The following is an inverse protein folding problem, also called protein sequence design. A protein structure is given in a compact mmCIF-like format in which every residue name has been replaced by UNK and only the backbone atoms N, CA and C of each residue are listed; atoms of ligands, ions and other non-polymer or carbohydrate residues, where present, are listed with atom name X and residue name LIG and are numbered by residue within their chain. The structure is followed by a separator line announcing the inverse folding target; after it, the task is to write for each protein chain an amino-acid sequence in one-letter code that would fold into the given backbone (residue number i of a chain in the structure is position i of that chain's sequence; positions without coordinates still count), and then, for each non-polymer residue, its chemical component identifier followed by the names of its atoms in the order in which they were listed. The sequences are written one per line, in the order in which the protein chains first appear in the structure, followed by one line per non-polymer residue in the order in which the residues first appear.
data_IF_372274419575
#
_entry.id   IF_372274419575
#
_cell.length_a   1.000
_cell.length_b   1.000
_cell.length_c   1.000
_cell.angle_alpha   90.00
_cell.angle_beta   90.00
_cell.angle_gamma   90.00
#
_symmetry.space_group_name_H-M   'P 1'
#
loop_
_entity.id
_entity.type
_entity.pdbx_description
1 polymer ?
#
# COMPACT_ATOMS: atom_id res chain seq x y z
N UNK A 1 13.81 31.18 10.40
CA UNK A 1 14.08 30.28 10.67
C UNK A 1 12.92 29.46 11.08
N UNK A 2 11.92 28.68 9.85
CA UNK A 2 10.76 28.01 10.14
C UNK A 2 11.07 26.52 10.86
N UNK A 3 9.98 26.93 11.68
CA UNK A 3 9.66 25.59 12.86
C UNK A 3 9.16 25.12 11.97
N UNK A 4 10.01 23.45 11.70
CA UNK A 4 9.92 21.91 11.12
C UNK A 4 8.64 21.57 11.85
N UNK A 5 7.50 20.80 11.21
CA UNK A 5 6.82 20.42 12.29
C UNK A 5 6.89 19.18 12.09
N UNK A 6 6.87 18.71 13.19
CA UNK A 6 7.14 17.13 14.21
C UNK A 6 6.32 16.43 12.87
N UNK A 7 7.41 15.29 12.38
CA UNK A 7 6.93 14.62 11.24
C UNK A 7 7.05 14.36 10.02
N UNK A 8 7.73 16.00 9.37
CA UNK A 8 8.38 15.77 8.11
C UNK A 8 9.89 15.36 7.86
N UNK A 9 9.57 14.22 6.91
CA UNK A 9 10.46 13.12 6.52
C UNK A 9 11.75 14.41 5.72
N UNK A 10 12.90 13.80 6.06
CA UNK A 10 14.17 14.55 5.13
C UNK A 10 14.46 14.55 3.98
N UNK A 11 13.38 14.35 3.16
CA UNK A 11 13.81 13.57 1.95
C UNK A 11 12.04 13.78 1.11
N UNK A 12 11.63 14.62 0.28
CA UNK A 12 10.42 14.32 -0.10
C UNK A 12 10.18 13.60 -0.59
N UNK A 13 8.19 12.54 -0.24
CA UNK A 13 8.22 11.25 -0.71
C UNK A 13 8.41 11.53 -2.30
N UNK A 14 8.69 10.18 -2.83
CA UNK A 14 8.82 9.93 -4.50
C UNK A 14 7.29 9.05 -4.58
N UNK A 15 6.19 10.17 -5.22
CA UNK A 15 5.42 9.88 -5.46
C UNK A 15 5.58 8.63 -6.97
N UNK A 16 4.58 7.39 -6.80
CA UNK A 16 4.46 6.66 -8.23
C UNK A 16 4.81 7.18 -9.17
N UNK A 17 5.25 6.99 -10.28
CA UNK A 17 5.25 7.29 -11.54
C UNK A 17 3.99 7.49 -12.39
N UNK A 18 2.65 7.06 -11.96
CA UNK A 18 1.48 7.48 -12.47
C UNK A 18 0.60 7.35 -11.83
N UNK A 19 -0.90 7.98 -12.02
CA UNK A 19 -1.45 8.32 -10.90
C UNK A 19 -2.52 7.31 -11.01
N UNK A 20 -2.56 6.07 -11.70
CA UNK A 20 -3.18 4.74 -12.18
C UNK A 20 -2.21 4.45 -11.12
N UNK A 21 -0.67 4.08 -11.12
CA UNK A 21 -0.50 2.89 -10.37
C UNK A 21 -0.45 3.02 -8.65
N UNK A 22 -0.43 4.34 -8.17
CA UNK A 22 -1.17 5.48 -6.94
C UNK A 22 -2.94 4.40 -6.57
N UNK A 23 -3.72 4.66 -7.88
CA UNK A 23 -4.43 4.26 -7.37
C UNK A 23 -4.92 2.38 -7.52
N UNK A 24 -3.78 2.08 -8.31
CA UNK A 24 -4.08 0.23 -7.99
C UNK A 24 -3.24 -0.10 -6.89
N UNK A 25 -2.30 1.23 -6.04
CA UNK A 25 -1.84 0.55 -4.73
C UNK A 25 -2.92 0.95 -3.76
N UNK A 26 -3.63 1.85 -3.84
CA UNK A 26 -4.84 1.94 -2.90
C UNK A 26 -5.99 0.89 -2.88
N UNK A 27 -6.25 0.52 -4.43
CA UNK A 27 -6.89 -0.73 -4.69
C UNK A 27 -6.56 -1.31 -4.26
N UNK A 28 -5.27 -2.81 -4.16
CA UNK A 28 -4.48 -3.49 -3.60
C UNK A 28 -4.91 -3.53 -2.09
N UNK A 29 -4.65 -2.47 -1.18
CA UNK A 29 -4.67 -2.48 -0.04
C UNK A 29 -5.91 -2.44 0.23
N UNK A 30 -6.97 -2.28 -0.34
CA UNK A 30 -8.47 -1.78 0.28
C UNK A 30 -9.08 -2.98 -0.34
N UNK A 31 -8.75 -4.32 -1.09
CA UNK A 31 -8.97 -5.70 -1.26
C UNK A 31 -8.44 -6.54 -0.76
N UNK A 32 -7.01 -6.08 -0.03
CA UNK A 32 -6.53 -7.39 1.19
C UNK A 32 -7.54 -6.94 2.23
N UNK A 33 -7.44 -6.05 2.82
CA UNK A 33 -8.20 -5.55 4.24
C UNK A 33 -9.53 -5.82 3.75
N UNK A 34 -10.81 -5.94 2.38
CA UNK A 34 -11.79 -6.25 2.55
C UNK A 34 -11.48 -8.15 2.69
N UNK A 35 -10.72 -8.63 2.48
CA UNK A 35 -10.39 -10.15 2.63
C UNK A 35 -10.92 -10.46 3.69
N UNK A 36 -10.66 -9.96 4.91
CA UNK A 36 -11.27 -9.26 6.33
C UNK A 36 -12.24 -9.00 7.20
N UNK A 37 -13.49 -8.35 5.95
CA UNK A 37 -14.52 -8.03 6.23
C UNK A 37 -13.93 -6.37 6.31
N UNK A 38 -13.19 -6.02 5.92
CA UNK A 38 -13.29 -4.40 6.91
C UNK A 38 -13.50 -3.68 5.56
N UNK A 39 -14.93 -3.01 5.85
CA UNK A 39 -15.59 -2.11 4.62
C UNK A 39 -14.83 -0.81 4.97
N UNK A 40 -14.24 -0.11 3.88
CA UNK A 40 -13.51 1.20 3.72
C UNK A 40 -15.02 1.99 4.52
N UNK A 41 -14.37 3.22 5.15
CA UNK A 41 -15.30 4.18 5.77
C UNK A 41 -15.11 5.48 4.88
N UNK A 42 -16.11 6.15 4.79
CA UNK A 42 -16.41 6.98 3.63
C UNK A 42 -15.67 8.24 3.72
N UNK A 43 -14.23 8.44 4.58
CA UNK A 43 -13.33 9.31 4.28
C UNK A 43 -12.43 8.26 3.09
N UNK A 44 -12.49 6.99 3.28
CA UNK A 44 -11.48 6.16 2.75
C UNK A 44 -12.05 5.76 0.97
N UNK A 45 -12.82 5.85 0.94
CA UNK A 45 -14.07 5.72 0.06
C UNK A 45 -13.95 7.14 -1.03
N UNK A 46 -14.26 8.20 -0.23
CA UNK A 46 -14.01 9.78 -0.77
C UNK A 46 -12.33 9.53 -1.32
N UNK A 47 -11.26 9.17 -0.69
CA UNK A 47 -10.04 9.49 -0.85
C UNK A 47 -10.04 8.79 -2.19
N UNK A 48 -10.45 7.39 -2.47
CA UNK A 48 -10.24 6.19 -3.60
C UNK A 48 -11.08 7.15 -4.90
N UNK A 49 -12.54 7.64 -4.42
CA UNK A 49 -12.47 8.77 -5.90
C UNK A 49 -11.93 9.41 -6.12
N UNK A 50 -11.46 10.16 -5.51
CA UNK A 50 -10.77 11.67 -5.70
C UNK A 50 -9.70 11.25 -6.49
N UNK A 51 -8.91 10.41 -5.78
CA UNK A 51 -7.50 9.11 -6.67
C UNK A 51 -7.96 8.92 -8.49
N UNK A 52 -9.32 8.51 -8.34
CA UNK A 52 -9.66 8.18 -9.53
C UNK A 52 -10.16 9.32 -10.25
N UNK A 53 -10.35 10.41 -10.21
CA UNK A 53 -11.48 11.68 -10.84
C UNK A 53 -9.24 12.48 -11.33
N UNK A 54 -8.32 11.74 -10.58
CA UNK A 54 -7.49 12.29 -11.11
C UNK A 54 -6.37 11.24 -12.40
N UNK A 55 -6.93 10.37 -11.86
CA UNK A 55 -6.33 9.02 -13.08
C UNK A 55 -7.42 9.46 -14.42
N UNK A 56 -8.71 9.80 -14.19
CA UNK A 56 -9.28 10.11 -15.26
C UNK A 56 -8.72 11.27 -16.14
N UNK A 57 -8.37 12.45 -14.79
CA UNK A 57 -8.12 13.60 -15.94
C UNK A 57 -6.92 13.28 -16.23
N UNK A 58 -6.11 12.61 -15.92
CA UNK A 58 -4.14 12.37 -16.47
C UNK A 58 -4.91 11.51 -17.92
N UNK A 59 -5.56 10.27 -17.83
CA UNK A 59 -6.15 9.55 -19.00
C UNK A 59 -6.33 10.78 -20.37
N UNK A 60 -7.20 11.54 -19.76
CA UNK A 60 -7.89 12.59 -20.83
C UNK A 60 -6.96 13.36 -21.36
N UNK A 61 -5.91 14.08 -20.38
CA UNK A 61 -4.63 15.00 -21.09
C UNK A 61 -3.89 14.19 -21.84
N UNK A 62 -3.41 12.85 -21.26
CA UNK A 62 -2.79 12.40 -22.59
C UNK A 62 -3.22 11.65 -23.67
N UNK A 63 -4.78 11.59 -23.98
CA UNK A 63 -5.60 11.64 -25.43
C UNK A 63 -5.37 12.79 -25.98
N UNK A 64 -5.94 14.24 -25.38
CA UNK A 64 -5.57 15.37 -25.97
C UNK A 64 -4.31 15.31 -26.52
N UNK A 65 -3.08 15.10 -25.74
CA UNK A 65 -1.60 15.20 -26.30
C UNK A 65 -1.55 13.84 -27.58
N UNK A 66 -1.78 12.74 -27.60
CA UNK A 66 -2.19 12.20 -28.42
C UNK A 66 -2.98 12.80 -29.89
N UNK A 67 -3.91 13.27 -29.86
CA UNK A 67 -4.69 13.86 -30.66
C UNK A 67 -4.04 15.26 -31.24
N UNK A 68 -3.02 15.71 -30.41
CA UNK A 68 -2.76 16.86 -31.24
C UNK A 68 -1.81 16.14 -32.06
N UNK A 69 -0.72 15.38 -31.35
CA UNK A 69 0.14 14.43 -32.15
C UNK A 69 -0.18 14.46 -33.36
N UNK A 70 -1.08 13.47 -33.23
CA UNK A 70 -1.93 13.13 -34.77
C UNK A 70 -2.13 14.35 -36.11
N UNK A 71 -2.82 15.38 -34.95
CA UNK A 71 -3.59 16.16 -36.15
C UNK A 71 -1.99 16.92 -36.43
N UNK A 72 -0.47 16.70 -35.72
CA UNK A 72 0.38 17.46 -36.45
C UNK A 72 0.78 16.89 -37.59
N UNK A 73 1.28 15.25 -37.48
CA UNK A 73 1.34 14.30 -38.20
C UNK A 73 0.41 14.49 -40.10
N UNK A 74 -0.67 14.83 -39.50
CA UNK A 74 -1.79 14.62 -40.36
C UNK A 74 -1.68 15.69 -41.35
N UNK A 75 -1.30 17.16 -40.52
CA UNK A 75 -1.10 18.53 -41.24
C UNK A 75 0.17 18.22 -42.26
N UNK A 76 1.13 17.57 -42.14
CA UNK A 76 2.37 16.92 -42.24
C UNK A 76 2.14 16.55 -44.02
N UNK A 77 1.23 15.37 -43.49
CA UNK A 77 1.28 14.26 -44.48
C UNK A 77 0.02 15.58 -45.73
N UNK A 78 -0.50 16.03 -45.43
CA UNK A 78 -1.47 16.82 -46.25
C UNK A 78 -0.44 17.76 -47.10
N UNK A 79 0.26 18.42 -46.49
CA UNK A 79 0.91 19.33 -46.98
C UNK A 79 2.38 18.67 -48.05
N UNK A 80 2.70 17.42 -47.40
CA UNK A 80 3.56 16.57 -48.89
C UNK A 80 2.85 15.97 -49.84
N UNK A 81 1.56 15.81 -49.73
CA UNK A 81 0.62 15.92 -50.76
C UNK A 81 0.33 16.91 -51.50
N UNK A 82 0.77 17.89 -51.03
CA UNK A 82 0.19 19.46 -51.78
C UNK A 82 1.75 19.45 -52.48
N UNK A 83 2.77 19.23 -51.74
CA UNK A 83 4.06 19.78 -52.39
C UNK A 83 4.44 18.59 -53.51
N UNK A 84 3.69 16.85 -53.98
CA UNK A 84 3.89 15.95 -55.02
C UNK A 84 3.45 16.44 -56.15
N UNK A 85 1.90 17.73 -56.16
CA UNK A 85 1.23 18.12 -57.15
C UNK A 85 2.15 18.86 -58.33
N UNK A 86 2.39 18.57 -59.58
CA UNK A 86 2.70 19.40 -60.71
C UNK A 86 2.44 20.53 -60.60
N UNK A 87 0.85 21.20 -60.26
CA UNK A 87 0.16 22.19 -60.75
C UNK A 87 0.13 23.09 -59.43
N UNK A 88 0.75 22.76 -58.77
CA UNK A 88 1.44 23.48 -57.07
C UNK A 88 1.46 24.73 -57.31
N UNK A 89 1.06 26.03 -57.12
CA UNK A 89 1.42 27.46 -57.24
C UNK A 89 2.79 27.44 -56.20
N UNK A 90 3.82 28.73 -56.04
CA UNK A 90 4.67 28.51 -55.54
C UNK A 90 4.35 29.38 -54.18
N UNK A 91 3.15 29.70 -54.14
CA UNK A 91 2.66 30.07 -52.77
C UNK A 91 2.38 28.75 -52.06
N UNK A 92 1.66 28.38 -52.48
CA UNK A 92 1.00 27.19 -51.99
C UNK A 92 1.80 26.20 -51.50
N UNK A 93 3.10 26.20 -52.40
CA UNK A 93 4.57 25.54 -52.22
C UNK A 93 5.39 25.56 -50.75
N UNK A 94 5.25 27.29 -50.70
CA UNK A 94 5.90 27.76 -49.81
C UNK A 94 5.30 27.40 -48.40
N UNK A 95 3.81 27.65 -48.61
CA UNK A 95 2.87 27.24 -47.30
C UNK A 95 2.88 25.78 -46.93
N UNK A 96 3.10 25.22 -47.33
CA UNK A 96 2.97 23.45 -47.65
C UNK A 96 4.47 23.31 -47.14
N UNK A 97 5.51 23.33 -47.49
CA UNK A 97 6.87 23.23 -46.92
C UNK A 97 6.79 24.11 -45.97
N UNK A 98 6.07 25.30 -45.59
CA UNK A 98 6.60 25.60 -43.68
C UNK A 98 5.30 25.07 -43.04
N UNK A 99 4.51 24.31 -43.43
CA UNK A 99 3.48 23.13 -42.73
C UNK A 99 4.22 21.87 -42.81
N UNK A 100 5.09 21.28 -43.39
CA UNK A 100 6.04 19.93 -43.20
C UNK A 100 7.06 20.35 -42.25
N UNK A 101 7.55 21.51 -42.58
CA UNK A 101 8.66 21.88 -41.30
C UNK A 101 7.99 22.10 -40.27
N UNK A 102 6.95 22.41 -40.04
CA UNK A 102 6.30 22.60 -38.28
C UNK A 102 5.48 21.44 -38.12
N UNK A 103 5.10 20.40 -38.81
CA UNK A 103 4.38 19.33 -38.82
C UNK A 103 6.06 18.53 -38.01
N UNK A 104 5.19 17.53 -37.21
CA UNK A 104 6.43 16.46 -35.91
C UNK A 104 7.78 16.05 -36.57
N UNK A 105 8.10 17.76 -36.07
CA UNK A 105 10.20 17.43 -36.17
C UNK A 105 10.51 16.55 -35.14
N UNK A 106 11.77 16.61 -35.05
CA UNK A 106 12.28 15.11 -33.60
C UNK A 106 12.27 16.49 -32.59
N UNK A 107 12.00 17.90 -32.59
CA UNK A 107 11.91 19.15 -31.34
C UNK A 107 10.24 18.55 -31.05
N UNK A 108 9.51 18.83 -31.98
CA UNK A 108 8.17 18.59 -31.74
C UNK A 108 7.43 17.42 -30.90
N UNK A 109 8.02 15.72 -31.36
CA UNK A 109 7.90 14.96 -30.87
C UNK A 109 8.79 14.61 -29.12
N UNK A 110 9.68 15.16 -29.33
CA UNK A 110 10.64 15.79 -27.70
C UNK A 110 9.46 16.75 -27.09
N UNK A 111 9.05 17.72 -27.66
CA UNK A 111 7.84 18.52 -26.78
C UNK A 111 6.69 17.55 -26.15
N UNK A 112 6.26 17.17 -27.13
CA UNK A 112 4.62 16.23 -26.95
C UNK A 112 5.36 14.98 -25.54
N UNK A 113 6.48 14.77 -25.74
CA UNK A 113 6.65 13.38 -25.17
C UNK A 113 7.37 14.26 -23.80
N UNK A 114 7.59 15.56 -23.40
CA UNK A 114 7.91 16.61 -22.44
C UNK A 114 6.76 16.46 -21.60
N UNK A 115 5.44 16.83 -22.48
CA UNK A 115 4.16 17.33 -22.11
C UNK A 115 3.53 15.93 -21.45
N UNK A 116 4.03 15.24 -22.00
CA UNK A 116 3.12 13.78 -21.21
C UNK A 116 3.66 13.28 -20.11
N UNK A 117 5.42 13.17 -20.00
CA UNK A 117 5.72 13.02 -18.81
C UNK A 117 5.67 14.61 -17.69
N UNK A 118 5.80 15.85 -18.00
CA UNK A 118 5.06 16.75 -17.22
C UNK A 118 3.58 16.55 -16.56
N UNK A 119 2.53 15.59 -17.63
CA UNK A 119 0.77 15.71 -16.88
C UNK A 119 1.02 14.38 -16.27
N UNK A 120 1.75 13.04 -16.42
CA UNK A 120 1.90 11.90 -15.67
C UNK A 120 2.43 12.86 -14.01
N UNK A 121 3.61 13.32 -14.27
CA UNK A 121 4.67 13.65 -12.68
C UNK A 121 3.28 14.60 -12.12
N UNK A 122 2.78 15.27 -12.73
CA UNK A 122 1.81 16.64 -11.96
C UNK A 122 0.75 15.92 -11.36
N UNK A 123 -0.04 14.24 -12.08
CA UNK A 123 -1.10 13.91 -12.06
C UNK A 123 -1.03 12.65 -10.93
N UNK A 124 0.29 12.05 -10.85
CA UNK A 124 0.80 11.27 -10.21
C UNK A 124 1.45 11.99 -8.75
N UNK A 125 2.11 13.24 -8.15
CA UNK A 125 2.03 13.68 -7.22
C UNK A 125 0.36 14.29 -6.53
N UNK A 126 -0.12 14.69 -7.69
CA UNK A 126 -1.52 15.38 -7.13
C UNK A 126 -2.20 13.60 -6.64
N UNK A 127 -2.81 13.04 -7.19
CA UNK A 127 -2.96 11.46 -6.14
C UNK A 127 -2.13 11.05 -5.28
N UNK A 128 -0.77 11.14 -5.27
CA UNK A 128 0.12 10.90 -3.90
C UNK A 128 -0.31 11.67 -2.92
N UNK A 129 -0.63 12.87 -2.86
CA UNK A 129 -0.76 14.08 -1.92
C UNK A 129 -2.85 13.49 -1.60
N UNK A 130 -3.34 13.08 -2.08
CA UNK A 130 -4.68 12.77 -2.23
C UNK A 130 -4.87 11.51 -1.16
N UNK A 131 -3.46 11.01 -1.32
CA UNK A 131 -3.58 9.60 -0.28
C UNK A 131 -2.93 10.20 1.18
N UNK A 132 -2.47 11.08 0.83
CA UNK A 132 -1.53 11.49 2.06
C UNK A 132 -2.29 12.06 2.95
N UNK A 133 -3.44 12.99 2.52
CA UNK A 133 -4.29 13.60 3.09
C UNK A 133 -4.81 12.71 3.99
N UNK A 134 -5.13 11.25 3.55
CA UNK A 134 -5.74 10.64 4.22
C UNK A 134 -5.02 10.22 5.95
N UNK A 135 -3.91 10.14 5.62
CA UNK A 135 -2.70 9.77 6.57
C UNK A 135 -3.22 9.16 8.09
N UNK A 136 -3.05 9.53 9.43
CA UNK A 136 -3.55 8.51 10.41
C UNK A 136 -5.25 8.04 10.39
N UNK A 137 -5.87 8.73 9.03
CA UNK A 137 -7.29 8.49 9.27
C UNK A 137 -6.94 6.80 8.67
N UNK A 138 -6.45 6.39 7.68
CA UNK A 138 -5.96 5.24 7.08
C UNK A 138 -5.58 3.99 8.09
N UNK A 139 -4.91 4.72 9.30
CA UNK A 139 -4.82 3.63 10.35
C UNK A 139 -5.65 3.46 11.04
N UNK A 140 -6.80 4.31 11.54
CA UNK A 140 -7.64 4.15 12.03
C UNK A 140 -8.70 3.58 11.91
N UNK A 141 -9.06 3.65 10.24
CA UNK A 141 -10.64 3.47 9.86
C UNK A 141 -10.44 1.64 8.62
N UNK A 142 -8.83 1.34 8.73
CA UNK A 142 -8.54 0.39 7.90
C UNK A 142 -7.67 -0.27 8.56
N UNK A 143 -6.18 -0.15 9.18
CA UNK A 143 -5.31 -0.91 9.04
C UNK A 143 -5.40 -1.40 10.38
N UNK A 144 -5.88 -0.61 11.82
CA UNK A 144 -6.34 -1.16 13.07
C UNK A 144 -7.23 -1.97 12.93
N UNK A 145 -8.31 -1.54 12.42
CA UNK A 145 -9.04 -2.90 12.12
C UNK A 145 -9.11 -3.87 11.76
N UNK A 146 -8.31 -4.41 10.90
CA UNK A 146 -7.70 -5.01 10.20
C UNK A 146 -7.03 -5.98 10.96
N UNK A 147 -6.33 -5.15 11.51
CA UNK A 147 -5.04 -5.85 12.76
C UNK A 147 -6.00 -6.52 13.90
N UNK A 148 -7.37 -5.76 14.48
CA UNK A 148 -7.74 -6.19 15.55
C UNK A 148 -8.61 -7.51 14.72
N UNK A 149 -9.47 -7.72 13.77
CA UNK A 149 -9.86 -8.55 13.20
C UNK A 149 -9.18 -9.94 12.74
N UNK A 150 -7.89 -9.58 12.86
CA UNK A 150 -6.75 -10.75 12.67
C UNK A 150 -6.92 -11.58 14.56
N UNK A 151 -6.59 -10.29 15.84
CA UNK A 151 -6.56 -11.30 16.70
C UNK A 151 -7.61 -11.40 16.94
N UNK A 152 -9.01 -11.05 16.76
CA UNK A 152 -10.29 -11.51 17.23
C UNK A 152 -9.96 -12.75 16.93
N UNK A 153 -9.79 -13.20 15.43
CA UNK A 153 -9.86 -14.50 15.31
C UNK A 153 -9.12 -15.98 15.73
N UNK A 154 -7.87 -15.40 16.46
CA UNK A 154 -6.73 -15.98 16.95
C UNK A 154 -7.52 -16.22 18.11
N UNK A 155 -7.93 -15.17 18.42
CA UNK A 155 -8.36 -15.25 19.53
C UNK A 155 -9.95 -15.87 20.69
N UNK A 156 -10.49 -15.65 19.93
CA UNK A 156 -12.26 -16.20 19.50
C UNK A 156 -12.65 -17.98 20.74
N UNK A 157 -13.48 -17.74 21.16
CA UNK A 157 -13.78 -19.26 21.99
C UNK A 157 -14.82 -20.00 21.61
N UNK A 158 -14.51 -20.91 21.31
CA UNK A 158 -14.32 -21.90 22.38
C UNK A 158 -12.86 -22.47 22.13
N UNK A 159 -12.11 -21.68 20.88
CA UNK A 159 -11.17 -22.50 20.28
C UNK A 159 -9.96 -21.58 19.94
N UNK A 160 -9.56 -21.03 20.50
CA UNK A 160 -8.45 -19.82 21.01
C UNK A 160 -7.28 -20.43 19.27
N UNK A 161 -6.94 -20.10 18.46
CA UNK A 161 -6.12 -20.73 17.30
C UNK A 161 -4.46 -20.33 17.99
N UNK A 162 -4.35 -19.18 18.56
CA UNK A 162 -2.97 -18.86 19.41
C UNK A 162 -2.73 -20.13 20.55
N UNK A 163 -3.90 -20.42 21.57
CA UNK A 163 -3.19 -21.73 22.51
C UNK A 163 -2.78 -22.89 21.48
N UNK A 164 -3.16 -23.15 20.46
CA UNK A 164 -3.01 -24.59 19.91
C UNK A 164 -1.84 -24.38 19.29
N UNK A 165 -1.17 -23.32 18.97
CA UNK A 165 0.41 -23.20 18.68
C UNK A 165 1.08 -23.32 19.55
N UNK A 166 0.46 -22.68 20.77
CA UNK A 166 1.76 -22.50 21.95
C UNK A 166 1.72 -23.82 22.55
N UNK A 167 0.53 -24.47 22.81
CA UNK A 167 0.65 -25.97 23.17
C UNK A 167 1.46 -26.71 22.41
N UNK A 168 1.82 -26.81 21.53
CA UNK A 168 2.65 -27.90 20.13
C UNK A 168 3.74 -26.86 19.77
N UNK A 169 4.15 -25.75 20.31
CA UNK A 169 5.30 -25.58 20.18
C UNK A 169 5.54 -25.87 18.81
N UNK A 170 7.09 -25.73 18.13
CA UNK A 170 7.44 -26.00 17.34
C UNK A 170 7.55 -27.32 16.57
N UNK A 171 7.24 -28.30 17.44
CA UNK A 171 7.12 -29.59 16.83
C UNK A 171 5.55 -29.24 16.44
N UNK A 172 4.50 -28.77 16.90
CA UNK A 172 3.35 -28.47 16.60
C UNK A 172 3.15 -27.67 14.65
N UNK A 173 3.79 -26.87 15.12
CA UNK A 173 3.98 -26.33 13.63
C UNK A 173 4.37 -27.22 12.25
N UNK A 174 5.88 -28.13 12.48
CA UNK A 174 6.31 -29.09 11.61
C UNK A 174 5.00 -29.81 11.47
N UNK A 175 4.29 -30.57 11.97
CA UNK A 175 3.21 -31.81 12.25
C UNK A 175 2.03 -30.89 11.06
N UNK A 176 2.04 -29.26 11.43
CA UNK A 176 0.98 -28.76 11.01
C UNK A 176 1.46 -28.44 9.34
N UNK A 177 2.69 -28.23 8.93
CA UNK A 177 3.16 -28.02 7.95
C UNK A 177 3.15 -29.20 7.14
N UNK A 178 3.92 -30.34 7.79
CA UNK A 178 3.63 -31.77 7.14
C UNK A 178 2.24 -32.21 6.34
N UNK A 179 1.29 -31.74 7.56
CA UNK A 179 -0.23 -32.13 7.21
C UNK A 179 -1.18 -31.21 5.99
N UNK A 180 0.10 -29.47 5.74
CA UNK A 180 -0.09 -29.24 4.42
C UNK A 180 0.16 -29.70 3.35
N UNK A 181 1.43 -29.92 3.49
CA UNK A 181 2.03 -31.10 2.37
C UNK A 181 1.58 -32.42 1.42
N UNK A 182 1.10 -33.44 2.76
CA UNK A 182 0.37 -34.52 2.71
C UNK A 182 -0.89 -34.44 1.96
N UNK A 183 -1.88 -33.41 2.51
CA UNK A 183 -3.05 -33.11 2.24
C UNK A 183 -3.53 -32.32 0.65
N UNK A 184 -2.51 -31.64 0.29
CA UNK A 184 -2.05 -30.38 -0.66
C UNK A 184 -2.69 -29.46 -0.50
N UNK A 185 -2.96 -28.87 1.09
CA UNK A 185 -3.97 -27.70 1.41
C UNK A 185 -3.72 -26.47 1.04
N UNK A 186 -4.61 -25.68 0.50
CA UNK A 186 -4.70 -24.46 -0.18
C UNK A 186 -4.84 -23.22 1.49
N UNK A 187 -4.80 -22.03 0.75
CA UNK A 187 -4.76 -20.65 2.15
C UNK A 187 -6.90 -21.10 2.16
N UNK A 188 -7.37 -21.16 0.96
CA UNK A 188 -8.84 -21.65 0.92
C UNK A 188 -9.27 -22.41 2.16
N UNK A 189 -8.58 -23.77 1.95
CA UNK A 189 -8.94 -24.71 2.82
C UNK A 189 -8.64 -24.76 4.57
N UNK A 190 -7.30 -24.22 4.29
CA UNK A 190 -7.20 -23.63 5.90
C UNK A 190 -8.27 -22.64 6.31
N UNK A 191 -8.77 -21.89 6.03
CA UNK A 191 -9.95 -20.85 5.96
C UNK A 191 -11.06 -21.27 6.34
N UNK A 192 -11.36 -22.39 5.27
CA UNK A 192 -12.55 -23.02 5.99
C UNK A 192 -12.23 -24.02 6.95
N UNK A 193 -12.05 -24.71 8.10
CA UNK A 193 -11.25 -25.21 9.17
C UNK A 193 -12.52 -25.97 9.91
N UNK A 194 -13.12 -25.22 9.87
CA UNK A 194 -14.14 -25.52 10.82
C UNK A 194 -15.18 -26.28 10.18
N UNK A 195 -15.35 -26.51 8.25
CA UNK A 195 -16.00 -27.54 7.83
C UNK A 195 -15.54 -28.73 7.84
N UNK A 196 -14.21 -28.74 8.18
CA UNK A 196 -13.36 -29.92 7.53
C UNK A 196 -13.73 -30.94 9.27
N UNK A 197 -12.95 -32.10 8.73
CA UNK A 197 -13.67 -33.44 9.43
C UNK A 197 -12.58 -33.49 10.98
N UNK A 198 -13.35 -33.26 12.04
CA UNK A 198 -12.87 -33.13 13.44
C UNK A 198 -11.51 -33.60 14.16
N UNK A 199 -11.22 -34.68 13.43
CA UNK A 199 -9.78 -35.02 13.53
C UNK A 199 -8.55 -34.51 13.27
N UNK A 200 -9.05 -33.30 11.98
CA UNK A 200 -7.91 -33.02 11.56
C UNK A 200 -8.26 -31.30 11.87
N UNK A 201 -8.81 -31.12 13.21
CA UNK A 201 -9.34 -29.66 13.41
C UNK A 201 -7.68 -29.40 14.43
N UNK A 202 -6.99 -30.05 14.58
CA UNK A 202 -5.67 -29.15 15.04
C UNK A 202 -4.54 -29.03 14.33
N UNK A 203 -4.20 -29.35 13.35
CA UNK A 203 -3.44 -29.09 12.51
C UNK A 203 -3.99 -27.81 11.29
N UNK A 204 -4.90 -27.79 10.99
CA UNK A 204 -6.15 -26.76 10.55
C UNK A 204 -5.86 -25.53 11.45
N UNK A 205 -6.15 -25.68 12.86
CA UNK A 205 -6.24 -24.52 13.53
C UNK A 205 -4.66 -23.74 13.50
N UNK A 206 -3.51 -24.85 13.76
CA UNK A 206 -2.05 -24.19 13.69
C UNK A 206 -2.01 -24.00 12.76
N UNK A 207 -2.49 -24.18 11.30
CA UNK A 207 -2.30 -23.74 9.98
C UNK A 207 -2.53 -22.06 10.03
N UNK A 208 -3.96 -22.34 10.39
CA UNK A 208 -4.59 -20.81 10.44
C UNK A 208 -4.21 -19.73 11.19
N UNK A 209 -3.74 -20.22 12.50
CA UNK A 209 -2.98 -19.46 13.28
C UNK A 209 -1.92 -18.82 12.86
N UNK A 210 -0.97 -19.44 12.38
CA UNK A 210 0.30 -19.65 11.53
C UNK A 210 -0.25 -18.11 9.88
N UNK A 211 -0.77 -18.66 9.29
CA UNK A 211 -1.56 -17.56 8.25
C UNK A 211 -1.80 -16.24 8.84
N UNK A 212 -3.01 -16.52 10.22
CA UNK A 212 -3.20 -14.97 10.58
C UNK A 212 -2.10 -14.41 11.09
N UNK A 213 -1.02 -14.69 11.44
CA UNK A 213 0.29 -14.08 12.00
C UNK A 213 1.29 -13.63 11.18
N UNK A 214 1.40 -14.38 9.72
CA UNK A 214 1.43 -14.08 8.62
C UNK A 214 1.07 -13.24 7.54
N UNK A 215 -0.41 -12.74 7.42
CA UNK A 215 -1.34 -11.70 7.72
C UNK A 215 -1.49 -10.38 7.86
N UNK A 216 -0.50 -10.26 9.82
CA UNK A 216 -0.61 -9.88 10.60
C UNK A 216 0.59 -8.99 10.36
N UNK A 217 2.06 -9.69 9.62
CA UNK A 217 3.01 -9.56 9.76
C UNK A 217 2.88 -8.26 8.18
N UNK A 218 1.89 -9.27 6.83
CA UNK A 218 1.88 -8.11 6.04
C UNK A 218 1.37 -6.78 6.39
N UNK A 219 0.47 -6.31 6.64
CA UNK A 219 0.09 -4.92 7.38
C UNK A 219 0.73 -4.61 7.90
N UNK A 220 1.75 -4.83 9.00
CA UNK A 220 3.35 -4.50 9.75
C UNK A 220 3.86 -4.19 8.28
N UNK A 221 4.68 -4.29 7.01
CA UNK A 221 5.12 -4.21 6.75
C UNK A 221 4.31 -3.11 5.31
N UNK A 222 3.34 -3.28 5.20
CA UNK A 222 2.40 -2.36 4.59
C UNK A 222 2.44 -0.97 4.78
N UNK A 223 2.28 -1.06 6.74
CA UNK A 223 2.21 0.02 7.05
C UNK A 223 3.74 0.63 6.80
N UNK A 224 4.50 0.36 7.38
CA UNK A 224 6.23 0.85 7.37
C UNK A 224 6.34 0.81 5.83
N UNK A 225 5.81 0.73 4.58
CA UNK A 225 5.40 0.80 3.26
C UNK A 225 5.48 1.76 3.17
N UNK A 226 4.04 2.19 3.66
CA UNK A 226 3.33 3.13 3.34
C UNK A 226 3.94 4.94 4.03
N UNK A 227 4.41 4.28 5.31
CA UNK A 227 5.75 5.29 6.19
C UNK A 227 7.22 5.89 5.53
N UNK A 228 7.56 4.53 4.41
CA UNK A 228 8.77 4.76 3.53
C UNK A 228 8.21 5.67 1.96
N UNK A 229 6.84 4.96 2.00
CA UNK A 229 6.41 6.67 0.84
C UNK A 229 5.77 7.51 1.20
N UNK A 230 6.30 8.24 2.63
CA UNK A 230 5.69 9.41 3.19
C UNK A 230 3.95 9.35 3.43
N UNK A 231 3.10 8.35 2.68
CA UNK A 231 1.90 8.63 2.62
C UNK A 231 1.12 8.23 4.23
N UNK A 232 1.79 7.92 5.05
CA UNK A 232 1.44 7.70 6.74
C UNK A 232 2.63 8.80 7.08
N UNK A 233 2.12 9.65 8.54
CA UNK A 233 3.31 10.43 8.51
C UNK A 233 4.02 9.43 9.95
N UNK A 234 5.24 9.82 9.89
CA UNK A 234 6.49 9.48 10.20
C UNK A 234 6.29 9.03 11.97
N UNK A 235 6.72 8.17 12.52
CA UNK A 235 6.14 7.55 13.92
C UNK A 235 7.72 8.96 15.04
N UNK A 236 8.86 8.81 14.35
CA UNK A 236 9.57 9.89 14.97
C UNK A 236 10.47 10.93 14.25
N UNK A 237 10.21 12.16 14.23
CA UNK A 237 10.64 12.97 13.43
C UNK A 237 11.84 13.16 13.48
N UNK A 238 12.54 12.74 14.65
CA UNK A 238 14.02 13.11 15.54
C UNK A 238 14.61 12.15 14.91
N UNK A 239 14.67 10.51 14.86
CA UNK A 239 15.18 9.32 15.10
C UNK A 239 14.74 8.57 13.64
N UNK A 240 15.19 9.53 12.45
CA UNK A 240 15.32 9.08 11.13
C UNK A 240 16.03 7.69 10.32
N UNK A 241 16.48 7.02 11.55
CA UNK A 241 17.33 6.09 11.26
C UNK A 241 17.05 4.73 12.20
N UNK A 242 15.88 5.02 12.79
CA UNK A 242 15.88 3.39 13.69
C UNK A 242 14.07 3.37 12.90
N UNK A 243 14.21 2.00 11.49
CA UNK A 243 13.00 1.78 11.34
C UNK A 243 12.05 1.26 12.61
N UNK A 244 10.89 2.00 13.12
CA UNK A 244 11.18 1.96 14.59
C UNK A 244 9.44 1.50 14.30
N UNK A 245 9.55 -0.49 14.57
CA UNK A 245 8.68 -1.61 14.50
C UNK A 245 7.23 -0.53 14.35
N UNK A 246 6.79 -0.93 12.93
CA UNK A 246 5.03 -1.12 12.89
C UNK A 246 4.45 -1.89 13.86
N UNK A 247 5.42 -2.59 14.75
CA UNK A 247 4.69 -3.84 16.03
C UNK A 247 4.62 -2.77 17.08
N UNK A 248 3.65 -2.89 17.58
CA UNK A 248 3.11 -1.86 19.18
C UNK A 248 2.61 -3.00 19.78
N UNK A 249 2.12 -2.78 20.73
CA UNK A 249 1.38 -3.98 21.41
C UNK A 249 0.57 -2.60 23.00
N UNK A 250 -0.65 -2.93 23.11
CA UNK A 250 -1.65 -2.40 23.82
C UNK A 250 -0.62 -2.17 25.47
N UNK A 251 -0.83 -3.78 25.76
CA UNK A 251 -0.09 -4.16 27.29
C UNK A 251 0.73 -5.04 27.22
N UNK A 252 2.14 -3.95 27.19
CA UNK A 252 3.63 -4.40 26.84
C UNK A 252 4.12 -5.40 27.98
N UNK A 253 3.26 -4.81 29.11
CA UNK A 253 3.25 -5.89 30.35
C UNK A 253 2.95 -7.46 30.20
N UNK A 254 2.15 -7.62 29.25
CA UNK A 254 1.60 -8.87 28.80
C UNK A 254 3.16 -9.86 27.79
N UNK A 255 3.96 -8.66 27.61
CA UNK A 255 4.55 -9.98 26.80
C UNK A 255 5.78 -10.61 26.89
N UNK A 256 5.48 -11.71 26.26
CA UNK A 256 6.31 -12.96 26.93
C UNK A 256 8.02 -12.69 27.04
N UNK A 257 8.75 -13.07 27.83
CA UNK A 257 10.05 -12.76 27.36
C UNK A 257 10.96 -13.56 25.89
N UNK A 258 12.17 -12.25 26.12
CA UNK A 258 12.66 -12.07 24.59
C UNK A 258 13.18 -13.03 24.82
N UNK A 259 13.60 -13.75 25.56
CA UNK A 259 14.39 -15.08 25.81
C UNK A 259 13.52 -16.21 25.30
N UNK A 260 12.66 -16.26 25.44
CA UNK A 260 11.51 -17.81 24.61
C UNK A 260 11.25 -17.04 23.24
N UNK A 261 11.58 -15.96 23.04
CA UNK A 261 11.17 -15.82 21.56
C UNK A 261 11.95 -15.94 20.55
N UNK A 262 13.36 -16.73 20.80
CA UNK A 262 14.37 -16.90 20.52
C UNK A 262 14.05 -18.60 19.53
N UNK A 263 13.01 -18.64 18.99
CA UNK A 263 12.52 -19.74 18.21
C UNK A 263 11.99 -19.23 16.53
N UNK A 264 10.24 -18.78 16.95
CA UNK A 264 10.09 -18.27 15.98
C UNK A 264 9.28 -16.86 15.90
N UNK A 265 8.80 -15.85 15.07
CA UNK A 265 8.16 -14.74 15.14
C UNK A 265 7.12 -14.76 15.56
N UNK A 266 6.65 -16.52 14.47
CA UNK A 266 5.00 -16.89 14.75
C UNK A 266 4.67 -16.99 16.15
N UNK A 267 5.85 -18.11 16.57
CA UNK A 267 5.58 -18.41 18.02
C UNK A 267 5.38 -17.64 18.73
N UNK A 268 6.12 -16.34 19.31
CA UNK A 268 6.12 -14.92 19.90
C UNK A 268 5.10 -14.22 19.93
N UNK A 269 4.40 -14.65 18.47
CA UNK A 269 3.51 -13.17 18.12
C UNK A 269 2.36 -13.83 19.03
N UNK A 270 1.76 -15.36 18.76
CA UNK A 270 0.67 -16.26 18.91
C UNK A 270 0.54 -15.92 20.94
N UNK A 271 2.22 -16.23 21.45
CA UNK A 271 2.18 -16.18 22.67
C UNK A 271 1.39 -14.63 23.77
N UNK A 272 1.75 -13.75 22.62
CA UNK A 272 1.92 -12.32 23.08
C UNK A 272 0.36 -12.39 23.09
N UNK A 273 0.00 -12.48 22.04
CA UNK A 273 -1.55 -12.39 21.55
C UNK A 273 -2.50 -13.28 23.06
N UNK A 274 -2.26 -14.91 23.34
CA UNK A 274 -2.33 -15.84 23.95
C UNK A 274 -2.42 -14.90 25.68
N UNK A 275 -1.49 -14.29 25.89
CA UNK A 275 -1.44 -13.65 27.36
C UNK A 275 -2.17 -12.25 27.23
N UNK A 276 -2.61 -12.05 26.03
CA UNK A 276 -3.28 -10.76 25.99
C UNK A 276 -2.52 -9.11 25.26
N UNK A 277 -1.05 -9.61 25.53
CA UNK A 277 -0.71 -8.08 24.73
C UNK A 277 -1.15 -7.58 23.72
N UNK A 278 -1.92 -7.92 22.75
CA UNK A 278 -2.72 -7.03 22.02
C UNK A 278 -1.81 -6.24 20.71
N UNK A 279 -1.51 -7.24 19.68
CA UNK A 279 -0.60 -6.04 19.29
C UNK A 279 -1.51 -5.03 18.44
N UNK A 280 -0.99 -4.40 18.08
CA UNK A 280 -1.77 -3.08 17.16
C UNK A 280 -1.10 -2.03 16.30
N UNK A 281 -0.93 -0.56 15.67
CA UNK A 281 -0.85 -0.23 14.95
C UNK A 281 -1.29 1.41 15.47
N UNK A 282 0.09 1.97 15.72
CA UNK A 282 -0.66 3.36 16.35
C UNK A 282 0.13 4.37 14.93
N UNK A 283 -1.17 5.24 15.18
CA UNK A 283 -0.49 7.07 14.60
C UNK A 283 0.52 7.36 14.85
N UNK A 284 0.36 8.41 14.09
CA UNK A 284 1.89 9.29 14.77
C UNK A 284 1.26 10.04 15.92
N UNK A 285 0.20 10.68 16.06
CA UNK A 285 -0.20 11.17 16.93
C UNK A 285 0.10 10.33 18.36
N UNK A 286 -0.26 8.86 18.12
CA UNK A 286 -0.23 8.28 19.65
C UNK A 286 1.24 7.74 19.99
N UNK A 287 2.23 7.74 18.92
CA UNK A 287 4.04 7.63 19.21
C UNK A 287 4.47 8.79 19.46
N UNK A 288 3.76 9.61 19.09
CA UNK A 288 4.17 11.27 20.09
C UNK A 288 4.26 11.46 21.27
N UNK A 289 3.04 10.75 21.68
CA UNK A 289 2.37 10.85 22.67
C UNK A 289 2.79 10.12 23.93
N UNK A 290 3.28 9.06 23.14
CA UNK A 290 3.87 7.58 23.93
C UNK A 290 5.43 7.66 24.36
N UNK A 291 6.17 8.59 23.41
CA UNK A 291 7.61 9.85 23.54
C UNK A 291 7.16 10.57 24.63
N UNK A 292 6.31 11.27 24.99
CA UNK A 292 6.46 12.36 26.15
C UNK A 292 6.21 11.99 27.30
N UNK A 293 5.30 10.54 27.64
CA UNK A 293 5.24 9.95 28.88
C UNK A 293 6.82 10.04 29.55
N UNK A 294 7.27 10.73 30.45
CA UNK A 294 8.34 10.50 31.13
C UNK A 294 8.54 9.34 31.70
N UNK A 295 9.56 8.41 32.01
CA UNK A 295 10.13 7.34 32.67
C UNK A 295 10.14 8.12 33.71
N UNK A 296 8.52 8.20 34.52
CA UNK A 296 8.94 8.48 36.26
C UNK A 296 7.98 7.91 36.61
N UNK A 297 8.83 6.72 37.30
CA UNK A 297 8.47 6.20 38.85
C UNK A 297 9.11 4.85 38.71
N UNK A 298 11.09 5.16 39.49
CA UNK A 298 11.39 4.45 39.76
C UNK A 298 11.36 5.55 41.54
N UNK A 299 10.85 5.08 42.09
CA UNK A 299 10.79 5.35 43.46
C UNK A 299 11.26 4.03 43.87
#
# INVERSE_FOLDING_TARGET
MTKKHPGTRTKPPRPLDTAQQTLDAFDRLLADAAEHGITPTKAVADTRQAIADVVLAEQQTDAEIANLAHHLDGTADDALAILSREDTSPQQRSEAAARVIAGATPQTARQLTKMRNQNRFRRAREAHNTWLRLGDTLITDTLRPWTQAIIVELTSEPHTLADHIVAGRWQGLVEAEEFRQEYSLTAADIRRWDTMPQRHHVPYKRLRAVQLVAEFEHVTNVVDELRQRGLLPDLDPAETNTTTAALYFEHPDKLPDTTTAGTRTTLWICDAIANGAAPTIRTATEAVAAHKEPAMATT
#
